data_IF_095698822848
#
_entry.id   IF_095698822848
#
_cell.length_a   1.000
_cell.length_b   1.000
_cell.length_c   1.000
_cell.angle_alpha   90.00
_cell.angle_beta   90.00
_cell.angle_gamma   90.00
#
_symmetry.space_group_name_H-M   'P 1'
#
loop_
_entity.id
_entity.type
_entity.pdbx_description
1 polymer ?
#
# COMPACT_ATOMS: atom_id res chain seq x y z
N UNK A 1 7.75 -15.98 -0.76
CA UNK A 1 7.15 -14.95 -0.66
C UNK A 1 7.32 -14.16 0.41
N UNK A 2 7.33 -12.55 0.43
CA UNK A 2 7.93 -11.75 1.32
C UNK A 2 7.38 -11.47 2.71
N UNK A 3 8.42 -11.74 3.53
CA UNK A 3 7.05 -11.48 4.84
C UNK A 3 6.60 -9.99 4.88
N UNK A 4 5.95 -9.41 4.18
CA UNK A 4 5.20 -8.45 4.35
C UNK A 4 3.92 -8.48 3.61
N UNK A 5 2.58 -7.82 4.18
CA UNK A 5 1.49 -7.85 3.34
C UNK A 5 1.11 -6.00 3.20
N UNK A 6 0.21 -6.18 2.40
CA UNK A 6 -0.31 -4.64 2.62
C UNK A 6 -1.62 -4.63 2.55
N UNK A 7 -2.21 -3.41 2.93
CA UNK A 7 -3.88 -3.29 2.78
C UNK A 7 -3.84 -1.66 2.52
N UNK A 8 -4.58 -1.78 1.25
CA UNK A 8 -5.14 -0.22 0.78
C UNK A 8 -6.37 -0.20 1.16
N UNK A 9 -6.71 1.17 1.10
CA UNK A 9 -8.08 1.87 1.65
C UNK A 9 -8.27 3.10 1.23
N UNK A 10 -9.54 3.33 0.94
CA UNK A 10 -9.90 4.93 0.04
C UNK A 10 -10.29 5.52 1.33
N UNK A 11 -9.84 6.96 1.50
CA UNK A 11 -10.34 7.60 3.17
C UNK A 11 -11.53 8.89 2.47
N UNK A 12 -12.33 8.93 2.81
CA UNK A 12 -13.10 9.84 2.63
C UNK A 12 -13.34 10.58 0.95
N UNK A 13 -13.48 9.31 0.24
CA UNK A 13 -12.96 9.00 -1.19
C UNK A 13 -12.33 10.14 -1.93
N UNK A 14 -11.50 10.41 -1.34
CA UNK A 14 -10.25 11.44 -1.95
C UNK A 14 -8.72 11.34 -1.82
N UNK A 15 -8.52 10.32 -0.59
CA UNK A 15 -6.99 9.77 -0.71
C UNK A 15 -6.99 8.37 -0.47
N UNK A 16 -6.33 7.72 -1.14
CA UNK A 16 -5.25 6.50 -0.64
C UNK A 16 -4.34 6.51 0.05
N UNK A 17 -4.71 5.32 1.40
CA UNK A 17 -4.02 4.78 1.74
C UNK A 17 -3.60 3.55 2.07
N UNK A 18 -2.15 3.27 1.96
CA UNK A 18 -1.51 2.36 1.89
C UNK A 18 -1.10 1.93 3.57
N UNK A 19 -1.26 0.85 4.14
CA UNK A 19 -0.77 -0.10 4.94
C UNK A 19 -0.23 -1.02 4.83
N UNK A 20 1.62 -1.23 4.85
CA UNK A 20 2.48 -1.88 4.67
C UNK A 20 2.51 -2.79 6.42
N UNK A 21 2.44 -4.57 6.65
CA UNK A 21 2.85 -4.89 7.44
C UNK A 21 4.04 -5.86 7.30
N UNK A 22 4.93 -5.63 8.24
CA UNK A 22 5.50 -6.94 8.32
C UNK A 22 4.73 -8.21 9.42
N UNK A 23 5.19 -9.54 8.67
CA UNK A 23 4.86 -10.75 9.05
C UNK A 23 5.26 -11.54 10.47
N UNK A 24 6.57 -10.63 10.70
CA UNK A 24 6.94 -11.72 11.64
C UNK A 24 6.65 -12.06 12.52
N UNK A 25 6.37 -13.53 12.61
CA UNK A 25 5.98 -14.54 14.16
C UNK A 25 6.96 -14.20 15.52
N UNK A 26 7.82 -12.85 15.58
CA UNK A 26 8.38 -13.34 17.06
C UNK A 26 8.25 -11.97 17.78
N UNK A 27 6.80 -11.98 18.05
CA UNK A 27 6.09 -11.98 19.33
C UNK A 27 6.92 -10.95 20.54
N UNK A 28 7.68 -10.14 20.25
CA UNK A 28 7.89 -8.75 21.44
C UNK A 28 7.97 -7.48 21.12
N UNK A 29 7.94 -7.38 19.84
CA UNK A 29 8.00 -6.25 19.43
C UNK A 29 6.15 -5.62 19.22
N UNK A 30 6.17 -3.98 19.45
CA UNK A 30 4.61 -4.06 18.85
C UNK A 30 4.93 -3.22 17.58
N UNK A 31 4.59 -4.18 16.95
CA UNK A 31 4.51 -3.90 15.11
C UNK A 31 3.28 -2.57 14.94
N UNK A 32 4.22 -1.36 14.48
CA UNK A 32 3.19 -0.45 13.75
C UNK A 32 3.54 -0.13 12.72
N UNK A 33 2.54 -0.50 11.72
CA UNK A 33 2.26 -0.33 9.89
C UNK A 33 3.55 0.95 9.64
N UNK A 34 3.65 0.56 8.85
CA UNK A 34 4.22 1.71 7.38
C UNK A 34 3.06 2.16 6.86
N UNK A 35 2.07 3.57 7.22
CA UNK A 35 1.49 4.04 6.38
C UNK A 35 1.74 5.37 5.25
N UNK A 36 1.62 4.87 4.32
CA UNK A 36 1.67 5.67 3.02
C UNK A 36 -0.01 6.58 3.02
N UNK A 37 0.07 7.94 3.12
CA UNK A 37 -1.40 8.34 2.50
C UNK A 37 -1.21 9.28 1.51
N UNK A 38 -1.98 9.23 0.46
CA UNK A 38 -1.82 10.66 -0.99
C UNK A 38 -3.18 11.04 -1.40
N UNK A 39 -3.30 11.85 -1.99
CA UNK A 39 -4.42 12.11 -3.07
C UNK A 39 -4.52 11.45 -4.40
N UNK A 40 -3.27 10.96 -4.88
CA UNK A 40 -3.34 10.42 -6.07
C UNK A 40 -2.16 9.62 -6.29
N UNK A 41 -2.15 8.34 -6.88
CA UNK A 41 -1.04 7.50 -6.81
C UNK A 41 0.49 7.67 -7.53
N UNK A 42 0.52 8.65 -8.49
CA UNK A 42 1.78 8.98 -8.60
C UNK A 42 2.99 9.50 -7.26
N UNK A 43 1.54 10.17 -6.91
CA UNK A 43 2.28 10.83 -5.07
C UNK A 43 2.54 9.52 -4.04
N UNK A 44 1.56 8.75 -3.82
CA UNK A 44 2.17 7.44 -3.57
C UNK A 44 3.07 6.90 -3.86
N UNK A 45 3.20 6.33 -5.17
CA UNK A 45 4.81 5.81 -5.85
C UNK A 45 5.47 6.64 -5.48
N UNK A 46 5.56 8.01 -5.25
CA UNK A 46 6.87 8.65 -5.21
C UNK A 46 7.50 8.44 -3.31
N UNK A 47 6.37 8.89 -2.86
CA UNK A 47 6.52 8.00 -1.18
C UNK A 47 6.81 6.75 -1.08
N UNK A 48 6.59 5.64 -1.58
CA UNK A 48 6.81 4.40 -1.39
C UNK A 48 8.65 4.48 -1.93
N UNK A 49 8.77 5.16 -3.12
CA UNK A 49 10.49 5.35 -3.76
C UNK A 49 10.92 6.09 -2.64
N UNK A 50 10.99 6.67 -2.16
CA UNK A 50 11.34 7.57 -1.01
C UNK A 50 12.36 7.04 0.37
N UNK A 51 11.40 5.75 0.40
CA UNK A 51 11.48 4.57 1.64
C UNK A 51 12.62 3.37 1.53
N UNK A 52 13.03 3.36 2.52
CA UNK A 52 14.45 2.07 2.12
C UNK A 52 13.74 1.10 1.74
N UNK A 53 12.36 0.82 2.71
CA UNK A 53 11.80 -0.53 2.64
C UNK A 53 11.48 -0.88 1.31
N UNK A 54 11.56 -0.24 0.19
CA UNK A 54 11.14 -0.86 -1.24
C UNK A 54 11.78 -1.71 -2.01
N UNK A 55 13.28 -2.16 -0.59
CA UNK A 55 14.94 -2.60 -1.18
C UNK A 55 14.19 -4.29 -0.63
N UNK A 56 13.25 -3.72 0.17
CA UNK A 56 12.94 -5.61 0.62
C UNK A 56 11.88 -6.15 0.40
N UNK A 57 11.14 -5.89 -0.48
CA UNK A 57 9.96 -6.44 -1.42
C UNK A 57 10.31 -6.66 -2.47
N UNK A 58 10.22 -7.86 -2.70
CA UNK A 58 10.26 -8.21 -4.19
C UNK A 58 9.13 -8.01 -5.09
N UNK A 59 9.90 -8.20 -6.49
CA UNK A 59 9.42 -7.82 -7.42
C UNK A 59 7.96 -7.97 -8.15
N UNK A 60 7.78 -8.96 -7.34
CA UNK A 60 6.39 -9.92 -7.35
C UNK A 60 4.99 -8.70 -6.27
N UNK A 61 5.72 -8.63 -5.37
CA UNK A 61 5.25 -7.86 -4.04
C UNK A 61 4.64 -6.35 -4.71
N UNK A 62 6.10 -5.74 -5.11
CA UNK A 62 5.82 -4.67 -6.16
C UNK A 62 5.17 -4.11 -7.32
N UNK A 63 4.72 -5.39 -8.50
CA UNK A 63 3.62 -5.40 -8.63
C UNK A 63 2.40 -5.75 -8.47
N UNK A 64 2.58 -6.27 -7.16
CA UNK A 64 0.73 -6.29 -6.91
C UNK A 64 0.52 -5.24 -5.96
N UNK A 65 1.40 -4.52 -5.92
CA UNK A 65 0.90 -3.32 -5.10
C UNK A 65 0.76 -2.07 -5.86
N UNK A 66 1.30 -1.90 -7.12
CA UNK A 66 1.32 -0.86 -8.41
C UNK A 66 -0.62 -1.56 -9.00
N UNK A 67 -0.73 -2.98 -9.10
CA UNK A 67 -2.02 -2.66 -9.60
C UNK A 67 -2.96 -3.14 -8.55
N UNK A 68 -2.73 -2.78 -7.04
CA UNK A 68 -3.83 -2.66 -6.01
C UNK A 68 -4.22 -1.18 -6.11
N UNK A 69 -3.07 -0.22 -6.37
CA UNK A 69 -2.82 0.99 -6.47
C UNK A 69 -4.04 1.34 -7.22
N UNK A 70 -3.63 1.16 -8.54
CA UNK A 70 -4.09 1.39 -9.85
C UNK A 70 -5.76 1.57 -9.63
N UNK A 71 -6.10 0.13 -9.13
CA UNK A 71 -7.66 -0.25 -8.85
C UNK A 71 -8.05 0.68 -8.28
N UNK A 72 -7.48 1.00 -7.24
CA UNK A 72 -7.84 2.17 -6.11
C UNK A 72 -7.99 3.75 -6.90
N UNK A 73 -6.80 3.88 -7.78
CA UNK A 73 -7.46 5.22 -8.35
C UNK A 73 -8.55 4.98 -8.94
N UNK A 74 -8.53 4.22 -10.12
CA UNK A 74 -9.56 3.67 -10.89
C UNK A 74 -11.28 3.97 -10.42
N UNK A 75 -10.87 3.14 -8.79
CA UNK A 75 -12.39 3.40 -8.20
C UNK A 75 -12.67 5.12 -8.18
N UNK A 76 -11.77 5.50 -7.66
CA UNK A 76 -12.10 7.10 -6.88
C UNK A 76 -12.40 7.83 -8.15
N UNK A 77 -12.07 7.61 -9.37
CA UNK A 77 -11.96 8.42 -10.34
C UNK A 77 -13.60 8.19 -11.03
N UNK A 78 -13.96 7.07 -10.49
CA UNK A 78 -14.93 6.30 -11.41
C UNK A 78 -16.19 6.48 -10.34
N UNK A 79 -15.82 7.24 -9.31
CA UNK A 79 -16.46 6.94 -7.61
C UNK A 79 -17.50 6.17 -7.53
N UNK A 80 -16.52 4.92 -7.83
CA UNK A 80 -17.02 3.40 -7.60
C UNK A 80 -16.03 3.01 -6.02
N UNK A 81 -16.81 1.88 -5.39
CA UNK A 81 -16.41 1.50 -4.30
C UNK A 81 -14.96 0.75 -4.56
N UNK A 82 -14.02 0.96 -3.81
CA UNK A 82 -12.62 0.16 -3.85
C UNK A 82 -12.72 -1.20 -2.97
N UNK A 83 -12.45 -2.33 -3.69
CA UNK A 83 -12.50 -3.94 -2.84
C UNK A 83 -11.28 -4.26 -3.43
N UNK A 84 -10.29 -4.59 -2.53
CA UNK A 84 -8.55 -5.26 -2.66
C UNK A 84 -9.41 -6.68 -2.28
N UNK A 85 -8.72 -7.39 -3.47
CA UNK A 85 -8.74 -8.75 -3.65
C UNK A 85 -6.93 -9.56 -3.34
#
# INVERSE_FOLDING_TARGET
>A
MDNYYCTIRILNNKKISLYLWESEQNSKKMFYPICFTAAYSDLLYNLICSHYYLNDLSINHLLYIGQELYKAELSLTLNQKYIQD
#
